data_IF_155227931471
#
_entry.id   IF_155227931471
#
_cell.length_a   1.000
_cell.length_b   1.000
_cell.length_c   1.000
_cell.angle_alpha   90.00
_cell.angle_beta   90.00
_cell.angle_gamma   90.00
#
_symmetry.space_group_name_H-M   'P 1'
#
loop_
_entity.id
_entity.type
_entity.pdbx_description
1 polymer ?
#
# COMPACT_ATOMS: atom_id res chain seq x y z
N UNK A 1 8.36 9.60 18.27
CA UNK A 1 7.38 8.33 18.71
C UNK A 1 7.40 7.55 17.50
N UNK A 2 7.47 6.19 17.52
CA UNK A 2 7.46 5.59 16.35
C UNK A 2 6.63 4.84 16.39
N UNK A 3 5.79 4.78 15.06
CA UNK A 3 4.63 3.95 14.79
C UNK A 3 4.99 2.80 14.43
N UNK A 4 4.33 1.39 14.65
CA UNK A 4 4.91 0.29 13.72
C UNK A 4 3.42 -0.18 13.04
N UNK A 5 3.54 -0.51 11.26
CA UNK A 5 2.63 -0.83 10.78
C UNK A 5 2.72 -2.34 10.39
N UNK A 6 2.16 -3.27 10.25
CA UNK A 6 2.18 -3.94 9.41
C UNK A 6 0.96 -4.30 8.41
N UNK A 7 1.08 -5.05 7.40
CA UNK A 7 0.46 -5.50 6.26
C UNK A 7 0.57 -6.94 6.13
N UNK A 8 -0.64 -8.28 6.53
CA UNK A 8 -0.46 -9.29 6.08
C UNK A 8 -1.62 -9.26 4.98
N UNK A 9 -1.13 -9.86 3.46
CA UNK A 9 -1.83 -9.98 2.16
C UNK A 9 -1.27 -11.59 2.03
N UNK A 10 -3.22 -11.46 2.30
CA UNK A 10 -3.09 -13.18 1.52
C UNK A 10 -3.84 -13.02 -0.14
N UNK A 11 -3.22 -13.80 -0.60
CA UNK A 11 -3.62 -13.36 -2.24
C UNK A 11 -4.12 -14.23 -2.85
N UNK A 12 -4.13 -15.48 -2.26
CA UNK A 12 -5.73 -16.31 -2.58
C UNK A 12 -6.76 -15.80 -2.39
N UNK A 13 -7.37 -15.59 -1.08
CA UNK A 13 -7.77 -15.10 -0.43
C UNK A 13 -8.81 -13.67 -0.59
N UNK A 14 -7.50 -13.02 -1.70
CA UNK A 14 -7.92 -11.58 -1.77
C UNK A 14 -8.25 -10.87 -0.40
N UNK A 15 -7.40 -10.73 0.51
CA UNK A 15 -8.03 -10.32 1.93
C UNK A 15 -6.62 -9.28 2.42
N UNK A 16 -6.56 -8.57 3.49
CA UNK A 16 -4.97 -8.03 3.79
C UNK A 16 -5.72 -7.58 5.05
N UNK A 17 -4.50 -7.98 6.37
CA UNK A 17 -4.91 -7.29 7.73
C UNK A 17 -4.34 -6.18 7.87
N UNK A 18 -4.59 -4.85 7.82
CA UNK A 18 -3.50 -4.26 7.99
C UNK A 18 -3.43 -3.56 10.16
N UNK A 19 -2.12 -3.36 10.36
CA UNK A 19 -2.02 -3.22 11.78
C UNK A 19 -1.29 -1.92 11.79
N UNK A 20 -1.81 -1.07 12.58
CA UNK A 20 -1.39 0.50 13.00
C UNK A 20 -1.50 0.57 14.51
N UNK A 21 -0.24 0.55 14.98
CA UNK A 21 0.19 0.59 16.75
C UNK A 21 -0.65 -0.75 17.33
N UNK A 22 -1.53 -0.38 18.13
CA UNK A 22 -2.74 -1.81 18.57
C UNK A 22 -3.83 -1.74 17.43
N UNK A 23 -4.29 -0.83 16.92
CA UNK A 23 -5.19 -1.10 16.07
C UNK A 23 -4.80 -2.49 14.90
N UNK A 24 -6.18 -3.10 14.37
CA UNK A 24 -6.18 -3.65 13.63
C UNK A 24 -7.28 -3.59 12.35
N UNK A 25 -6.88 -3.54 11.43
CA UNK A 25 -8.39 -3.88 10.47
C UNK A 25 -8.05 -4.61 9.18
N UNK A 26 -9.39 -5.40 9.13
CA UNK A 26 -9.52 -6.31 8.29
C UNK A 26 -9.93 -5.49 6.43
N UNK A 27 -9.26 -6.00 5.31
CA UNK A 27 -9.91 -5.58 4.36
C UNK A 27 -10.02 -6.37 3.67
N UNK A 28 -11.14 -6.07 3.08
CA UNK A 28 -11.88 -7.28 1.69
C UNK A 28 -11.63 -6.40 0.43
N UNK A 29 -11.35 -7.88 -0.88
CA UNK A 29 -11.42 -7.13 -2.14
C UNK A 29 -9.74 -6.94 -2.20
N UNK A 30 -9.18 -6.96 -1.37
CA UNK A 30 -7.90 -6.34 -0.97
C UNK A 30 -6.63 -6.67 -2.32
N UNK A 31 -6.17 -5.78 -2.98
CA UNK A 31 -5.14 -5.94 -3.26
C UNK A 31 -3.49 -4.86 -3.08
N UNK A 32 -2.56 -5.62 -2.84
CA UNK A 32 -1.14 -5.15 -2.83
C UNK A 32 -0.61 -5.03 -3.74
N UNK A 33 -0.21 -3.85 -4.52
CA UNK A 33 0.84 -3.39 -5.83
C UNK A 33 1.91 -3.44 -5.14
N UNK A 34 3.15 -3.44 -5.71
CA UNK A 34 4.86 -2.88 -6.10
C UNK A 34 4.33 -2.23 -7.48
N UNK A 35 4.40 -0.96 -7.32
CA UNK A 35 5.01 -0.05 -8.68
C UNK A 35 5.59 1.53 -8.29
N UNK A 36 6.40 1.91 -9.36
CA UNK A 36 7.25 3.02 -9.37
C UNK A 36 6.54 3.98 -9.24
N UNK A 37 7.67 4.42 -8.13
CA UNK A 37 6.69 6.37 -8.01
C UNK A 37 6.74 7.47 -9.46
N UNK A 38 5.91 7.78 -9.52
CA UNK A 38 5.97 8.81 -10.67
C UNK A 38 5.42 10.08 -10.53
N UNK A 39 6.10 11.41 -10.62
CA UNK A 39 5.47 12.58 -10.46
C UNK A 39 4.51 13.46 -11.61
N UNK A 40 4.11 14.01 -11.40
CA UNK A 40 3.31 14.45 -12.83
C UNK A 40 3.89 15.85 -12.55
N UNK A 41 4.55 16.40 -13.76
CA UNK A 41 5.33 17.70 -14.30
C UNK A 41 4.80 17.71 -15.81
N UNK A 42 4.68 19.05 -15.58
CA UNK A 42 4.54 19.96 -17.13
C UNK A 42 3.76 19.33 -17.65
N UNK A 43 2.52 18.24 -17.38
CA UNK A 43 1.62 16.90 -18.40
C UNK A 43 2.42 15.64 -18.10
N UNK A 44 3.49 15.27 -18.27
CA UNK A 44 3.81 14.12 -18.20
C UNK A 44 4.17 13.37 -16.70
N UNK A 45 4.26 11.86 -16.96
CA UNK A 45 4.34 11.49 -16.08
C UNK A 45 6.30 11.20 -15.80
N UNK A 46 6.71 11.15 -15.00
CA UNK A 46 8.12 10.90 -15.20
C UNK A 46 8.61 10.06 -13.37
N UNK A 47 9.14 9.47 -13.74
CA UNK A 47 10.02 8.37 -12.59
C UNK A 47 10.51 9.43 -11.88
N UNK A 48 10.06 9.37 -10.30
CA UNK A 48 10.43 10.29 -9.85
C UNK A 48 11.99 10.08 -8.65
N UNK A 49 13.31 10.65 -9.24
CA UNK A 49 14.40 10.45 -9.29
C UNK A 49 15.04 10.48 -7.68
N UNK A 50 15.47 8.99 -6.95
CA UNK A 50 16.04 9.41 -5.90
C UNK A 50 15.80 8.23 -4.94
N UNK A 51 13.90 7.61 -5.51
CA UNK A 51 13.78 6.97 -4.38
C UNK A 51 12.65 5.73 -5.74
N UNK A 52 12.70 4.56 -5.32
CA UNK A 52 12.18 3.49 -4.26
C UNK A 52 10.72 2.92 -4.26
N UNK A 53 10.43 1.84 -4.45
CA UNK A 53 9.24 1.05 -5.16
C UNK A 53 8.20 1.34 -4.22
N UNK A 54 6.99 1.59 -4.45
CA UNK A 54 5.58 1.95 -3.59
C UNK A 54 5.20 0.51 -3.60
N UNK A 55 4.57 0.29 -2.04
CA UNK A 55 3.91 -0.76 -2.29
C UNK A 55 2.36 -0.33 -1.54
N UNK A 56 1.74 -0.18 -2.85
CA UNK A 56 0.25 0.29 -2.60
C UNK A 56 -1.03 -0.75 -1.81
N UNK A 57 -1.50 -0.80 -0.73
CA UNK A 57 -2.68 -1.60 -0.75
C UNK A 57 -4.18 -0.87 -0.64
N UNK A 58 -4.86 -1.47 -1.67
CA UNK A 58 -6.47 -1.26 -2.01
C UNK A 58 -7.39 -1.99 -1.83
N UNK A 59 -8.63 -1.92 -1.31
CA UNK A 59 -9.51 -2.94 -0.52
C UNK A 59 -10.52 -2.31 -0.48
N UNK A 60 -11.27 -2.56 0.38
CA UNK A 60 -12.60 -2.03 1.45
C UNK A 60 -12.78 -2.31 2.83
N UNK A 61 -12.42 -1.54 3.87
CA UNK A 61 -12.53 -1.76 5.22
C UNK A 61 -13.43 -2.29 5.53
N UNK A 62 -13.50 -3.80 6.50
CA UNK A 62 -14.93 -3.78 7.26
C UNK A 62 -14.02 -3.74 8.87
#
# INVERSE_FOLDING_TARGET
MISRIAIEYDSDAGTATVRIDNGSQQWDNAKLTVCDVTETRDGYLLPLKGQQRMLILTGVPT
#
